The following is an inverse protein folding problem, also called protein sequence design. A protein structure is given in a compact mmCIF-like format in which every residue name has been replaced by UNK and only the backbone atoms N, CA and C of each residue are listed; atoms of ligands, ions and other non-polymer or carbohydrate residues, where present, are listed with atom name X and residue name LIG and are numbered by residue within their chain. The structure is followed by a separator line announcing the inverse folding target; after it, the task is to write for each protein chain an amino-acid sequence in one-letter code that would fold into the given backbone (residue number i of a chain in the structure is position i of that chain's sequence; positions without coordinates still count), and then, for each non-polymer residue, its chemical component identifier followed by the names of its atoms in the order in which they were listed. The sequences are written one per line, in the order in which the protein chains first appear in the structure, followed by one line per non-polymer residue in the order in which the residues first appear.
data_IF_122180590179
#
_entry.id   IF_122180590179
#
_cell.length_a   1.000
_cell.length_b   1.000
_cell.length_c   1.000
_cell.angle_alpha   90.00
_cell.angle_beta   90.00
_cell.angle_gamma   90.00
#
_symmetry.space_group_name_H-M   'P 1'
#
loop_
_entity.id
_entity.type
_entity.pdbx_description
1 polymer ?
#
# COMPACT_ATOMS: atom_id res chain seq x y z
N UNK A 1 -14.87 7.32 -2.70
CA UNK A 1 -13.59 6.70 -3.19
C UNK A 1 -13.76 5.70 -3.93
N UNK A 2 -12.93 5.64 -4.94
CA UNK A 2 -12.49 4.45 -6.11
C UNK A 2 -12.20 3.17 -5.71
N UNK A 3 -11.24 2.98 -4.97
CA UNK A 3 -10.73 2.15 -4.28
C UNK A 3 -11.53 1.17 -3.42
N UNK A 4 -12.97 1.35 -3.13
CA UNK A 4 -13.96 1.15 -2.37
C UNK A 4 -14.22 0.04 -2.71
N UNK A 5 -14.36 -0.65 -4.02
CA UNK A 5 -14.16 -2.59 -4.62
C UNK A 5 -13.49 -3.29 -3.88
N UNK A 6 -12.11 -2.54 -3.49
CA UNK A 6 -11.25 -3.62 -3.00
C UNK A 6 -11.52 -3.83 -1.36
N UNK A 7 -12.38 -3.01 -0.72
CA UNK A 7 -12.69 -3.29 0.97
C UNK A 7 -13.24 -4.75 1.16
N UNK A 8 -12.96 -5.28 1.93
CA UNK A 8 -13.03 -6.78 2.39
C UNK A 8 -12.04 -7.25 1.67
N UNK A 9 -11.48 -7.23 0.52
CA UNK A 9 -10.77 -8.24 -0.15
C UNK A 9 -8.73 -8.18 0.34
N UNK A 10 -8.31 -9.07 -0.41
CA UNK A 10 -7.03 -9.27 0.25
C UNK A 10 -6.37 -7.59 0.41
N UNK A 11 -6.23 -6.64 -0.88
CA UNK A 11 -5.36 -5.60 -0.69
C UNK A 11 -6.05 -4.74 0.83
N UNK A 12 -6.73 -4.59 1.47
CA UNK A 12 -7.20 -4.21 2.95
C UNK A 12 -7.33 -4.70 3.93
N UNK A 13 -6.76 -6.17 3.89
CA UNK A 13 -6.91 -7.35 5.17
C UNK A 13 -5.60 -7.62 5.82
N UNK A 14 -4.71 -6.64 5.55
CA UNK A 14 -3.20 -7.13 6.52
C UNK A 14 -4.25 -6.10 8.05
N UNK A 15 -3.41 -6.84 9.29
CA UNK A 15 -3.86 -6.12 10.28
C UNK A 15 -3.44 -4.45 10.48
N UNK A 16 -2.38 -4.41 9.62
CA UNK A 16 -1.39 -3.22 10.17
C UNK A 16 -2.11 -2.40 9.07
N UNK A 17 -3.36 -2.70 8.35
CA UNK A 17 -3.48 -1.20 7.06
C UNK A 17 -4.09 -0.19 7.90
N UNK A 18 -4.94 -0.74 8.71
CA UNK A 18 -5.51 1.18 10.06
C UNK A 18 -4.37 1.52 10.73
N UNK A 19 -2.99 1.02 11.10
CA UNK A 19 -1.87 1.63 11.67
C UNK A 19 -1.53 2.41 10.72
N UNK A 20 -1.40 2.11 8.86
CA UNK A 20 -0.84 3.01 7.82
C UNK A 20 -1.71 4.00 7.87
N UNK A 21 -2.98 3.98 7.61
CA UNK A 21 -3.96 5.04 7.51
C UNK A 21 -3.34 6.56 8.67
N UNK A 22 -3.29 5.40 10.09
CA UNK A 22 -3.37 6.83 11.32
C UNK A 22 -1.78 7.29 10.72
N UNK A 23 -0.85 6.44 10.65
CA UNK A 23 0.47 7.15 9.81
C UNK A 23 0.30 8.13 9.02
N UNK A 24 -0.34 8.02 8.15
CA UNK A 24 -1.08 9.52 7.21
C UNK A 24 -1.33 10.11 7.77
N UNK A 25 -2.31 9.91 8.03
CA UNK A 25 -3.08 11.34 9.24
C UNK A 25 -2.33 12.16 9.85
N UNK A 26 -0.85 11.67 10.66
CA UNK A 26 -0.55 11.69 11.45
C UNK A 26 0.98 12.50 11.00
N UNK A 27 0.96 12.27 9.59
CA UNK A 27 2.06 13.23 8.79
C UNK A 27 1.48 15.04 8.64
N UNK A 28 -0.01 14.78 8.97
CA UNK A 28 -0.41 16.29 8.26
C UNK A 28 -0.05 17.14 7.23
N UNK A 29 0.42 16.59 6.66
CA UNK A 29 0.62 16.92 4.97
C UNK A 29 -0.92 16.97 4.25
N UNK A 30 -0.93 17.80 2.88
CA UNK A 30 -1.69 17.22 1.96
C UNK A 30 -1.24 16.08 0.64
N UNK A 31 -0.01 16.26 0.29
CA UNK A 31 0.62 15.60 -0.16
C UNK A 31 1.73 14.90 0.47
N UNK A 32 2.11 13.42 0.22
CA UNK A 32 3.03 12.71 1.19
C UNK A 32 3.74 12.03 -0.09
N UNK A 33 5.62 12.43 -0.59
CA UNK A 33 5.96 11.58 -1.80
C UNK A 33 6.09 10.17 -1.05
N UNK A 34 5.93 8.94 -1.60
CA UNK A 34 6.15 7.65 -1.49
C UNK A 34 7.59 7.35 -1.25
N UNK A 35 8.81 8.57 -1.56
CA UNK A 35 9.99 8.12 -0.32
C UNK A 35 9.89 8.72 0.47
N UNK A 36 9.36 9.60 1.23
CA UNK A 36 9.02 9.66 2.67
C UNK A 36 8.80 8.73 3.02
N UNK A 37 7.39 8.11 2.80
CA UNK A 37 6.84 6.94 3.55
C UNK A 37 7.77 5.83 3.45
N UNK A 38 8.83 5.68 2.40
CA UNK A 38 9.52 4.28 2.11
C UNK A 38 10.53 5.05 3.29
N UNK A 39 11.49 5.70 4.00
CA UNK A 39 12.16 6.06 4.63
C UNK A 39 11.77 5.95 6.22
N UNK A 40 10.46 6.67 6.43
CA UNK A 40 9.61 6.55 7.58
C UNK A 40 9.37 5.23 7.96
N UNK A 41 9.05 4.07 7.03
CA UNK A 41 8.78 2.93 7.45
C UNK A 41 9.87 2.12 7.60
N UNK A 42 11.38 2.35 6.60
CA UNK A 42 12.21 1.95 6.74
C UNK A 42 12.05 0.51 5.91
N UNK A 43 10.91 0.87 4.87
CA UNK A 43 11.15 0.31 3.45
C UNK A 43 12.10 0.53 2.25
N UNK A 44 12.55 1.59 2.30
CA UNK A 44 14.06 2.06 1.83
C UNK A 44 14.89 1.13 1.64
N UNK A 45 15.43 0.15 2.78
CA UNK A 45 16.16 -0.57 3.15
C UNK A 45 15.80 -1.57 2.47
N UNK A 46 14.71 -1.94 1.36
CA UNK A 46 14.18 -3.16 0.81
C UNK A 46 14.80 -3.19 -0.72
N UNK A 47 15.61 -2.00 -0.81
CA UNK A 47 15.83 -1.51 -2.32
C UNK A 47 14.80 -2.07 -3.41
N UNK A 48 13.53 -1.57 -3.21
CA UNK A 48 12.99 -2.69 -4.30
C UNK A 48 12.47 -4.04 -4.63
N UNK A 49 13.35 -5.10 -3.66
CA UNK A 49 13.06 -5.76 -3.37
C UNK A 49 11.96 -6.58 -2.14
N UNK A 50 11.18 -7.22 -2.11
CA UNK A 50 10.04 -7.73 -1.19
C UNK A 50 10.01 -8.80 -1.04
N UNK A 51 10.60 -9.84 -1.95
CA UNK A 51 10.14 -11.62 -1.09
C UNK A 51 10.76 -11.54 0.26
N UNK A 52 11.33 -11.08 0.51
CA UNK A 52 11.71 -11.23 2.19
C UNK A 52 11.87 -9.98 3.21
N UNK A 53 11.23 -9.68 3.90
CA UNK A 53 10.84 -8.54 4.32
C UNK A 53 12.23 -8.54 5.14
N UNK A 54 12.95 -6.93 5.53
CA UNK A 54 14.16 -6.97 6.07
C UNK A 54 14.04 -6.31 7.81
N UNK A 55 14.41 -6.74 8.91
CA UNK A 55 14.10 -6.59 10.02
C UNK A 55 13.86 -4.98 10.39
N UNK A 56 13.20 -4.61 11.61
CA UNK A 56 12.71 -3.42 11.87
C UNK A 56 12.12 -2.42 10.57
N UNK A 57 10.98 -2.80 10.06
CA UNK A 57 9.71 -2.42 9.52
C UNK A 57 9.30 -1.69 10.09
N UNK A 58 9.38 -0.75 10.29
CA UNK A 58 7.98 -0.13 11.65
C UNK A 58 7.05 1.10 11.49
N UNK A 59 5.88 1.60 11.42
CA UNK A 59 5.30 2.50 11.46
C UNK A 59 5.63 3.46 12.62
N UNK A 60 5.73 4.88 13.07
CA UNK A 60 5.86 5.60 14.51
C UNK A 60 4.60 6.47 14.27
N UNK A 61 3.87 6.21 15.30
CA UNK A 61 2.50 6.87 15.53
C UNK A 61 2.93 8.26 16.39
N UNK A 62 2.21 9.56 16.38
CA UNK A 62 2.18 10.44 17.31
C UNK A 62 2.60 10.07 18.78
N UNK A 63 1.73 9.05 19.52
CA UNK A 63 1.82 8.78 20.97
C UNK A 63 3.51 8.06 20.89
N UNK A 64 4.18 8.12 19.93
CA UNK A 64 5.66 7.50 19.71
C UNK A 64 5.30 5.63 19.84
N UNK A 65 3.83 5.25 19.70
CA UNK A 65 3.94 3.98 19.93
C UNK A 65 4.14 3.39 18.25
N UNK A 66 5.01 2.16 18.58
CA UNK A 66 5.79 1.74 17.54
C UNK A 66 4.95 0.20 16.75
N UNK A 67 4.31 0.31 15.58
CA UNK A 67 4.16 -0.66 15.11
C UNK A 67 4.50 -1.76 14.33
N UNK A 68 5.16 -2.52 14.27
CA UNK A 68 6.19 -3.68 13.44
C UNK A 68 5.06 -3.65 12.16
N UNK A 69 6.01 -3.99 10.97
CA UNK A 69 5.22 -3.80 9.76
C UNK A 69 5.44 -5.63 9.76
N UNK A 70 5.22 -6.35 9.58
CA UNK A 70 5.66 -7.66 9.37
C UNK A 70 6.23 -8.33 8.18
N UNK A 71 5.55 -7.72 6.85
CA UNK A 71 5.66 -8.28 5.91
C UNK A 71 5.69 -7.14 4.58
N UNK A 72 6.56 -7.17 4.11
CA UNK A 72 6.98 -5.40 3.31
C UNK A 72 5.94 -5.26 1.96
N UNK A 73 5.89 -7.19 1.21
CA UNK A 73 4.52 -7.00 0.44
C UNK A 73 2.79 -6.04 0.63
N UNK A 74 2.43 -6.52 2.00
CA UNK A 74 1.56 -6.18 2.37
C UNK A 74 1.32 -4.60 2.19
N UNK A 75 2.45 -3.85 3.04
CA UNK A 75 2.90 -2.41 2.80
C UNK A 75 2.39 -1.67 1.27
N UNK A 76 3.55 -2.38 0.61
CA UNK A 76 3.64 -2.07 -0.80
C UNK A 76 1.97 -2.42 -1.37
N UNK A 77 1.38 -3.19 -1.13
CA UNK A 77 -0.04 -3.92 -2.05
C UNK A 77 -0.86 -2.44 -1.81
N UNK A 78 -1.13 -2.21 0.10
CA UNK A 78 -1.88 -1.49 0.34
C UNK A 78 -1.41 0.23 0.10
N UNK A 79 0.24 0.76 -0.18
CA UNK A 79 0.02 1.77 -0.80
C UNK A 79 -0.17 1.68 -2.87
N UNK A 80 -0.23 0.70 -3.05
CA UNK A 80 -0.38 0.65 -4.34
C UNK A 80 -1.88 0.92 -4.38
N UNK A 81 -2.42 0.50 -4.20
CA UNK A 81 -4.33 0.87 -3.67
C UNK A 81 -4.46 2.37 -3.53
N UNK A 82 -3.84 2.52 -2.45
CA UNK A 82 -3.68 4.28 -2.08
C UNK A 82 -3.22 4.79 -3.16
N UNK A 83 -2.43 4.93 -4.02
CA UNK A 83 -1.32 5.68 -5.27
C UNK A 83 -2.51 5.57 -6.23
N UNK A 84 -3.57 4.47 -6.15
CA UNK A 84 -4.65 4.14 -7.40
C UNK A 84 -5.64 5.38 -7.04
N UNK A 85 -6.27 5.14 -6.21
CA UNK A 85 -6.57 6.80 -5.35
C UNK A 85 -6.51 7.89 -5.90
N UNK A 86 -5.29 7.93 -4.94
CA UNK A 86 -4.77 8.97 -5.83
C UNK A 86 -4.49 9.42 -7.21
N UNK A 87 -4.20 8.80 -7.93
CA UNK A 87 -4.21 8.41 -9.95
C UNK A 87 -5.73 9.08 -10.12
N UNK A 88 -6.95 8.35 -9.71
CA UNK A 88 -8.13 8.68 -10.24
C UNK A 88 -8.58 9.86 -9.55
N UNK A 89 -8.73 9.98 -8.18
CA UNK A 89 -9.85 11.08 -7.59
C UNK A 89 -9.10 12.15 -7.05
N UNK A 90 -7.59 12.15 -7.29
CA UNK A 90 -6.59 13.18 -7.05
C UNK A 90 -6.30 13.49 -5.34
N UNK A 91 -6.51 12.57 -4.93
CA UNK A 91 -6.58 12.75 -2.88
C UNK A 91 -7.93 11.23 -2.69
N UNK A 92 -6.67 10.78 -1.47
CA UNK A 92 -7.67 9.66 -0.62
C UNK A 92 -8.85 10.73 0.78
N UNK A 93 -9.53 10.44 0.82
CA UNK A 93 -10.13 10.58 2.18
C UNK A 93 -9.65 9.54 3.33
N UNK A 94 -8.73 9.68 3.99
CA UNK A 94 -8.53 8.69 4.76
C UNK A 94 -9.70 8.36 6.11
N UNK A 95 -10.86 8.97 5.93
CA UNK A 95 -11.87 8.60 7.04
C UNK A 95 -12.78 7.48 6.08
N UNK A 96 -12.86 7.77 4.94
CA UNK A 96 -13.43 6.87 4.17
C UNK A 96 -12.68 5.13 4.43
N UNK A 97 -11.78 4.87 4.82
CA UNK A 97 -10.87 3.82 5.36
C UNK A 97 -10.95 3.17 6.57
N UNK A 98 -10.80 4.43 7.71
CA UNK A 98 -11.05 3.63 9.06
C UNK A 98 -12.32 3.71 9.76
N UNK A 99 -13.38 4.46 8.75
CA UNK A 99 -15.25 4.11 9.16
C UNK A 99 -15.06 5.59 10.20
N UNK A 100 -14.59 5.81 10.87
CA UNK A 100 -14.45 7.01 11.91
C UNK A 100 -15.25 8.17 11.17
N UNK A 101 -16.17 8.98 12.84
CA UNK A 101 -16.85 10.20 12.26
C UNK A 101 -15.71 11.30 12.48
N UNK A 102 -14.57 11.11 12.91
CA UNK A 102 -13.86 11.98 12.63
C UNK A 102 -13.89 12.70 11.15
N UNK A 103 -13.17 14.40 11.13
CA UNK A 103 -13.36 15.14 10.14
C UNK A 103 -12.50 14.80 9.45
N UNK A 104 -12.96 15.31 7.66
CA UNK A 104 -12.04 14.77 6.87
C UNK A 104 -10.80 15.07 6.76
N UNK A 105 -9.65 13.70 6.05
CA UNK A 105 -8.75 13.77 5.81
C UNK A 105 -7.90 13.58 5.14
N UNK A 106 -8.10 15.16 3.57
CA UNK A 106 -6.98 14.36 2.33
C UNK A 106 -5.90 14.48 2.07
N UNK A 107 -5.55 13.34 2.16
CA UNK A 107 -4.18 13.56 1.21
C UNK A 107 -4.18 12.83 0.11
N UNK A 108 -2.55 13.28 -0.87
CA UNK A 108 -2.37 12.71 -1.66
C UNK A 108 -1.42 12.26 -1.59
N UNK A 109 -0.57 10.53 -1.91
CA UNK A 109 0.84 9.90 -2.20
C UNK A 109 1.30 10.45 -3.65
N UNK A 110 2.63 11.14 -3.70
CA UNK A 110 3.02 10.87 -5.23
C UNK A 110 4.17 9.98 -5.36
N UNK A 111 4.32 9.92 -6.71
CA UNK A 111 5.68 9.01 -6.79
C UNK A 111 6.21 9.56 -8.10
N UNK A 112 7.85 9.31 -7.97
CA UNK A 112 8.18 9.83 -9.22
C UNK A 112 7.93 8.60 -10.29
N UNK A 113 8.24 9.14 -11.69
CA UNK A 113 8.63 8.17 -12.65
C UNK A 113 8.98 6.88 -12.19
N UNK A 114 10.01 6.82 -11.58
CA UNK A 114 11.27 5.82 -11.83
C UNK A 114 10.57 5.02 -10.30
N UNK A 115 9.82 5.41 -9.03
CA UNK A 115 9.25 4.79 -8.19
C UNK A 115 8.04 3.90 -8.54
N UNK A 116 7.39 4.59 -10.00
CA UNK A 116 6.42 4.25 -10.31
C UNK A 116 6.67 2.85 -11.41
N UNK A 117 8.32 3.16 -12.11
CA UNK A 117 8.63 1.52 -12.90
C UNK A 117 9.09 0.94 -11.77
N UNK A 118 9.42 0.99 -10.51
CA UNK A 118 9.65 0.11 -9.94
C UNK A 118 8.60 -0.17 -8.84
N UNK A 119 7.67 0.20 -8.06
CA UNK A 119 6.39 -0.66 -8.10
C UNK A 119 5.46 -1.13 -9.11
N UNK A 120 5.91 -1.04 -10.16
CA UNK A 120 4.67 -1.68 -11.19
C UNK A 120 5.94 -3.39 -11.29
N UNK A 121 6.98 -3.15 -11.30
CA UNK A 121 7.94 -4.45 -11.13
C UNK A 121 7.55 -5.31 -9.88
N UNK A 122 7.40 -4.96 -8.91
CA UNK A 122 7.39 -5.21 -7.90
C UNK A 122 6.32 -6.18 -7.54
N UNK A 123 4.92 -5.24 -8.05
CA UNK A 123 3.73 -5.71 -7.96
C UNK A 123 3.30 -7.37 -9.24
N UNK A 124 4.26 -6.86 -10.36
CA UNK A 124 3.93 -8.14 -11.40
C UNK A 124 5.32 -8.69 -11.18
N UNK A 125 6.38 -9.23 -10.24
CA UNK A 125 7.06 -9.97 -9.49
C UNK A 125 6.63 -10.69 -8.63
N UNK A 126 5.71 -9.86 -7.50
CA UNK A 126 4.71 -10.96 -6.60
C UNK A 126 3.33 -11.49 -7.28
N UNK A 127 3.13 -10.90 -8.44
CA UNK A 127 1.80 -12.07 -9.32
C UNK A 127 2.33 -12.75 -9.82
N UNK A 128 3.52 -13.25 -10.57
CA UNK A 128 3.87 -14.24 -11.32
C UNK A 128 4.79 -15.10 -10.32
N UNK A 129 4.89 -15.00 -9.13
CA UNK A 129 5.68 -15.99 -8.40
C UNK A 129 5.46 -15.51 -6.77
N UNK A 130 4.08 -15.41 -6.19
CA UNK A 130 3.57 -14.90 -4.65
C UNK A 130 4.49 -15.73 -3.56
N UNK A 131 4.04 -17.21 -3.90
CA UNK A 131 5.30 -18.20 -3.18
C UNK A 131 6.24 -18.56 -2.78
N UNK A 132 7.00 -17.31 -3.90
CA UNK A 132 8.37 -17.10 -3.22
C UNK A 132 8.24 -15.67 -2.02
N UNK A 133 7.45 -15.21 -1.55
CA UNK A 133 7.49 -14.19 -0.39
C UNK A 133 7.28 -14.84 0.84
N UNK A 134 7.89 -13.94 1.57
CA UNK A 134 7.62 -14.83 3.11
C UNK A 134 6.48 -14.49 3.76
N UNK A 135 5.60 -13.76 3.06
CA UNK A 135 3.98 -13.55 3.44
C UNK A 135 3.57 -15.35 3.20
N UNK A 136 4.26 -16.11 2.60
CA UNK A 136 3.38 -17.26 1.88
C UNK A 136 3.51 -18.04 3.29
N UNK A 137 4.34 -17.86 4.10
CA UNK A 137 4.45 -19.05 5.23
C UNK A 137 3.36 -18.98 6.13
N UNK A 138 2.56 -17.87 6.05
CA UNK A 138 1.39 -17.42 6.80
C UNK A 138 0.00 -17.47 5.80
N UNK A 139 0.48 -17.16 4.26
CA UNK A 139 -0.88 -17.69 3.74
C UNK A 139 -1.05 -18.95 2.90
N UNK A 140 -2.23 -19.77 3.21
CA UNK A 140 -2.13 -20.60 2.13
C UNK A 140 -2.26 -20.19 0.84
N UNK A 141 -2.39 -21.67 0.28
CA UNK A 141 -1.87 -21.44 -1.73
C UNK A 141 -3.34 -20.92 -2.23
N UNK A 142 -4.13 -20.86 -1.67
CA UNK A 142 -5.28 -20.55 -1.79
C UNK A 142 -5.94 -19.00 -2.23
N UNK A 143 -5.15 -18.70 -0.71
CA UNK A 143 -4.83 -17.11 -0.47
C UNK A 143 -3.93 -16.36 -0.27
N UNK A 144 -3.00 -17.07 -0.87
CA UNK A 144 -2.16 -15.86 -1.45
C UNK A 144 -2.27 -15.78 -3.37
N UNK A 145 -2.71 -16.92 -3.56
CA UNK A 145 -3.14 -16.76 -5.23
C UNK A 145 -4.27 -15.71 -5.27
N UNK A 146 -5.05 -15.59 -4.29
CA UNK A 146 -6.43 -14.64 -4.15
C UNK A 146 -5.79 -13.41 -3.62
N UNK A 147 -4.62 -13.31 -3.33
CA UNK A 147 -4.38 -11.89 -3.15
C UNK A 147 -3.26 -11.35 -3.93
N UNK A 148 -2.64 -12.64 -5.05
CA UNK A 148 -1.51 -12.33 -6.28
C UNK A 148 -2.64 -11.57 -7.17
N UNK A 149 -4.21 -12.61 -7.47
CA UNK A 149 -5.01 -11.66 -8.26
C UNK A 149 -5.37 -10.67 -7.96
N UNK A 150 -5.88 -10.17 -6.97
CA UNK A 150 -6.19 -8.67 -6.55
C UNK A 150 -4.91 -7.47 -6.81
N UNK A 151 -3.79 -7.84 -6.67
CA UNK A 151 -3.10 -7.29 -6.51
C UNK A 151 -2.68 -6.69 -7.94
N UNK A 152 -2.65 -8.38 -8.75
CA UNK A 152 -3.02 -7.98 -10.44
C UNK A 152 -3.48 -6.78 -10.91
N UNK A 153 -5.14 -6.72 -10.58
CA UNK A 153 -6.20 -5.70 -10.98
C UNK A 153 -5.82 -4.50 -10.32
N UNK A 154 -5.26 -4.01 -9.19
CA UNK A 154 -4.20 -3.12 -8.86
C UNK A 154 -3.60 -2.59 -9.96
N UNK A 155 -2.81 -3.37 -10.14
CA UNK A 155 -1.42 -3.06 -10.95
C UNK A 155 -2.08 -2.55 -12.36
N UNK A 156 -2.85 -3.16 -12.58
CA UNK A 156 -3.03 -3.09 -14.70
C UNK A 156 -4.00 -1.69 -14.13
N UNK A 157 -4.84 -1.58 -13.70
CA UNK A 157 -5.40 -0.23 -13.20
C UNK A 157 -4.42 1.41 -13.11
N UNK A 158 -3.72 0.93 -11.70
CA UNK A 158 -2.43 1.56 -11.72
C UNK A 158 -1.62 1.85 -12.60
N UNK A 159 -1.40 1.17 -13.92
CA UNK A 159 -0.21 1.28 -14.85
C UNK A 159 -0.67 0.72 -16.40
N UNK A 160 -1.55 0.28 -16.87
CA UNK A 160 -2.01 -0.27 -17.89
C UNK A 160 -3.43 0.42 -18.36
N UNK A 161 -4.18 0.51 -17.04
CA UNK A 161 -5.35 1.67 -17.93
C UNK A 161 -5.25 2.66 -17.66
N UNK A 162 -4.81 3.15 -19.21
CA UNK A 162 -5.37 4.85 -19.13
C UNK A 162 -6.35 5.58 -18.33
N UNK A 163 -6.24 6.42 -17.39
CA UNK A 163 -7.59 6.68 -17.02
C UNK A 163 -8.20 7.67 -17.42
N UNK A 164 -8.91 7.36 -18.38
CA UNK A 164 -10.27 7.97 -19.14
C UNK A 164 -11.22 8.28 -18.47
N UNK A 165 -11.25 9.65 -17.71
CA UNK A 165 -12.48 9.68 -17.32
C UNK A 165 -13.43 10.23 -18.09
N UNK A 166 -14.70 9.57 -17.81
CA UNK A 166 -15.68 10.24 -18.37
C UNK A 166 -15.98 11.35 -17.88
#
# INVERSE_FOLDING_TARGET
MYIQKYLGSYIFGADEFLYLVEFLEDQKQEEIPLSEIFVKTGLDRQNWDFHKSVDGLVLTLSDDVIVDLIYAIDVIKDLSALLLECKVNGSINLRDLDGSDAPPCHICISATPDEHKALNKALSDFVHAPQKYDIFEMMGEDEITQMAYEMEMVRQELYEKSSVMP
#
